data_IF_123680981725
#
_entry.id   IF_123680981725
#
_cell.length_a   1.000
_cell.length_b   1.000
_cell.length_c   1.000
_cell.angle_alpha   90.00
_cell.angle_beta   90.00
_cell.angle_gamma   90.00
#
_symmetry.space_group_name_H-M   'P 1'
#
loop_
_entity.id
_entity.type
_entity.pdbx_description
1 polymer ?
#
# COMPACT_ATOMS: atom_id res chain seq x y z
N UNK A 1 -68.06 -19.80 -16.23
CA UNK A 1 -66.46 -20.77 -15.26
C UNK A 1 -65.16 -20.00 -15.59
N UNK A 2 -64.49 -19.14 -14.76
CA UNK A 2 -63.82 -18.19 -14.98
C UNK A 2 -62.67 -18.52 -16.14
N UNK A 3 -62.25 -17.92 -17.01
CA UNK A 3 -60.94 -18.43 -17.43
C UNK A 3 -59.92 -17.53 -17.22
N UNK A 4 -58.75 -18.21 -16.66
CA UNK A 4 -57.18 -17.56 -15.77
C UNK A 4 -56.44 -17.43 -16.90
N UNK A 5 -55.89 -16.09 -16.83
CA UNK A 5 -54.92 -15.48 -17.63
C UNK A 5 -53.84 -15.49 -16.90
N UNK A 6 -52.76 -16.06 -17.11
CA UNK A 6 -51.31 -16.06 -16.38
C UNK A 6 -50.60 -14.99 -16.80
N UNK A 7 -50.51 -14.02 -16.29
CA UNK A 7 -49.52 -13.13 -16.54
C UNK A 7 -48.27 -13.80 -15.92
N UNK A 8 -46.99 -14.23 -16.33
CA UNK A 8 -46.06 -13.86 -15.65
C UNK A 8 -45.36 -12.37 -15.89
N UNK A 9 -45.40 -11.80 -15.05
CA UNK A 9 -44.56 -10.62 -14.49
C UNK A 9 -43.21 -11.36 -14.42
N UNK A 10 -42.43 -11.93 -15.26
CA UNK A 10 -40.52 -11.70 -14.72
C UNK A 10 -40.53 -10.13 -14.62
N UNK A 11 -40.68 -9.77 -13.45
CA UNK A 11 -40.31 -7.98 -13.32
C UNK A 11 -38.65 -8.60 -13.30
N UNK A 12 -38.13 -8.23 -14.07
CA UNK A 12 -36.27 -8.01 -13.59
C UNK A 12 -36.41 -7.56 -12.34
N UNK A 13 -35.47 -8.71 -12.05
CA UNK A 13 -34.67 -8.24 -10.40
C UNK A 13 -33.17 -7.17 -11.36
N UNK A 14 -33.81 -6.11 -11.43
CA UNK A 14 -32.27 -5.03 -11.36
C UNK A 14 -31.52 -5.45 -10.45
N UNK A 15 -30.77 -6.59 -10.31
CA UNK A 15 -29.49 -6.69 -9.50
C UNK A 15 -29.12 -5.40 -9.98
N UNK A 16 -28.84 -4.27 -9.69
CA UNK A 16 -27.63 -3.06 -9.20
C UNK A 16 -26.60 -3.53 -8.39
N UNK A 17 -25.83 -3.67 -9.36
CA UNK A 17 -23.96 -4.36 -8.54
C UNK A 17 -23.94 -3.00 -7.99
N UNK A 18 -24.39 -3.42 -6.86
CA UNK A 18 -24.25 -1.94 -5.99
C UNK A 18 -21.96 -1.88 -5.87
N UNK A 19 -21.29 -1.59 -6.63
CA UNK A 19 -20.41 -1.87 -5.94
C UNK A 19 -19.77 -0.91 -4.29
N UNK A 20 -19.10 -2.08 -4.14
CA UNK A 20 -19.42 -1.47 -2.59
C UNK A 20 -18.23 -0.36 -2.52
N UNK A 21 -18.12 0.64 -1.83
CA UNK A 21 -17.51 1.75 -1.79
C UNK A 21 -16.83 1.67 -0.63
N UNK A 22 -15.16 1.93 -0.23
CA UNK A 22 -14.46 2.12 0.89
C UNK A 22 -14.64 3.24 1.11
N UNK A 23 -15.19 3.60 2.51
CA UNK A 23 -15.88 4.61 3.42
C UNK A 23 -14.27 5.47 4.55
N UNK A 24 -13.86 4.33 5.00
CA UNK A 24 -12.85 4.71 5.92
C UNK A 24 -11.34 3.86 5.90
N UNK A 25 -10.47 4.15 6.13
CA UNK A 25 -9.14 3.15 6.24
C UNK A 25 -8.33 3.46 7.24
N UNK A 26 -7.96 2.60 8.28
CA UNK A 26 -6.70 2.59 8.96
C UNK A 26 -5.65 2.03 8.99
N UNK A 27 -4.64 2.51 9.42
CA UNK A 27 -3.47 1.90 9.69
C UNK A 27 -2.55 1.69 10.89
N UNK A 28 -1.56 0.56 11.49
CA UNK A 28 -1.14 0.80 12.99
C UNK A 28 0.59 -0.01 12.42
N UNK A 29 1.26 -0.03 13.49
CA UNK A 29 1.99 -0.58 13.65
C UNK A 29 2.61 -1.68 14.59
N UNK A 30 3.18 -2.86 14.05
CA UNK A 30 3.07 -3.88 15.13
C UNK A 30 1.78 -4.50 15.92
N UNK A 31 1.34 -3.72 16.95
CA UNK A 31 0.13 -4.22 17.91
C UNK A 31 -0.78 -3.98 16.77
N UNK A 32 -2.18 -4.73 17.15
CA UNK A 32 -3.03 -4.16 16.19
C UNK A 32 -3.87 -3.73 17.67
N UNK A 33 -4.59 -2.05 17.70
CA UNK A 33 -4.97 -1.37 18.65
C UNK A 33 -6.62 -1.80 18.72
N UNK A 34 -7.28 -2.92 18.04
CA UNK A 34 -8.48 -3.02 17.48
C UNK A 34 -9.06 -2.46 16.75
N UNK A 35 -10.09 -2.84 15.98
CA UNK A 35 -10.88 -2.54 14.83
C UNK A 35 -11.91 -0.87 15.24
N UNK A 36 -11.18 0.02 14.23
CA UNK A 36 -11.30 1.29 14.51
C UNK A 36 -10.53 2.26 15.23
N UNK A 37 -9.54 1.95 15.96
CA UNK A 37 -8.69 2.39 16.92
C UNK A 37 -7.68 2.72 16.35
N UNK A 38 -7.13 2.47 14.84
CA UNK A 38 -6.22 2.71 13.88
C UNK A 38 -5.69 4.46 14.05
N UNK A 39 -5.06 4.50 13.15
CA UNK A 39 -4.37 5.81 12.52
C UNK A 39 -5.26 5.72 11.16
N UNK A 40 -6.58 6.46 11.37
CA UNK A 40 -7.54 6.90 9.94
C UNK A 40 -6.68 7.32 9.36
N UNK A 41 -6.71 7.16 8.20
CA UNK A 41 -6.35 7.84 6.62
C UNK A 41 -7.69 8.16 5.57
N UNK A 42 -7.28 9.62 4.86
CA UNK A 42 -8.66 9.99 4.07
C UNK A 42 -8.68 9.32 2.64
N UNK A 43 -9.76 8.54 2.82
CA UNK A 43 -9.96 7.94 1.20
C UNK A 43 -11.11 8.76 0.72
N UNK A 44 -10.69 8.65 -0.81
CA UNK A 44 -11.50 9.48 -1.69
C UNK A 44 -12.21 9.19 -1.93
N UNK A 45 -13.92 9.41 -2.63
CA UNK A 45 -14.64 8.78 -3.13
C UNK A 45 -13.84 7.77 -4.63
N UNK A 46 -14.89 6.88 -4.28
CA UNK A 46 -14.49 5.13 -4.87
C UNK A 46 -15.73 4.87 -5.44
N UNK A 47 -15.17 3.58 -6.32
CA UNK A 47 -16.38 2.68 -6.61
C UNK A 47 -16.25 1.24 -6.20
N UNK A 48 -15.71 0.60 -4.71
CA UNK A 48 -14.76 -0.57 -4.37
C UNK A 48 -13.32 -0.39 -4.85
N UNK A 49 -13.03 0.01 -6.39
CA UNK A 49 -11.70 -0.10 -6.52
C UNK A 49 -10.76 1.34 -5.71
N UNK A 50 -10.10 1.08 -4.65
CA UNK A 50 -8.86 1.96 -3.75
C UNK A 50 -7.69 2.05 -3.86
N UNK A 51 -7.19 2.89 -4.93
CA UNK A 51 -5.60 3.45 -5.01
C UNK A 51 -5.30 4.46 -4.63
N UNK A 52 -4.82 4.55 -3.92
CA UNK A 52 -3.99 5.73 -3.21
C UNK A 52 -2.80 5.85 -2.49
N UNK A 53 -1.86 7.08 -2.56
CA UNK A 53 -0.83 6.64 -2.27
C UNK A 53 -0.42 7.33 -0.39
N UNK A 54 -0.32 6.83 0.22
CA UNK A 54 0.00 7.67 1.26
C UNK A 54 1.66 8.00 2.05
N UNK A 55 1.66 9.20 2.54
CA UNK A 55 2.67 9.37 3.51
C UNK A 55 2.82 8.97 4.56
N UNK A 56 3.21 7.88 5.19
CA UNK A 56 3.01 7.28 6.65
C UNK A 56 4.14 7.62 7.39
N UNK A 57 4.18 8.08 8.58
CA UNK A 57 4.97 8.96 9.49
C UNK A 57 5.19 7.55 9.95
N UNK A 58 7.03 7.59 10.30
CA UNK A 58 7.58 6.65 10.89
C UNK A 58 8.19 6.65 12.24
N UNK A 59 7.42 8.23 12.92
CA UNK A 59 8.06 9.04 13.84
C UNK A 59 8.07 8.37 15.19
N UNK A 60 8.77 7.96 15.99
CA UNK A 60 8.50 7.50 17.69
C UNK A 60 8.40 5.89 17.39
N UNK A 61 8.71 5.57 15.93
CA UNK A 61 9.37 3.66 15.79
C UNK A 61 10.58 3.69 16.25
N UNK A 62 11.48 2.61 16.58
CA UNK A 62 12.50 2.40 17.45
C UNK A 62 13.18 1.92 16.13
N UNK A 63 14.65 1.72 15.99
CA UNK A 63 15.26 0.95 14.94
C UNK A 63 14.51 -0.70 15.15
N UNK A 64 14.94 -0.63 13.98
CA UNK A 64 14.92 -2.38 13.32
C UNK A 64 13.05 -2.58 12.81
N UNK A 65 13.12 -3.92 12.74
CA UNK A 65 11.83 -4.54 12.05
C UNK A 65 10.82 -3.87 12.51
N UNK A 66 9.26 -3.44 11.79
CA UNK A 66 8.48 -3.45 12.00
C UNK A 66 7.10 -3.98 11.19
N UNK A 67 6.15 -3.80 10.96
CA UNK A 67 5.13 -4.51 10.63
C UNK A 67 3.88 -3.37 10.89
N UNK A 68 4.07 -2.77 8.77
CA UNK A 68 2.92 -1.43 8.86
C UNK A 68 1.61 -2.61 8.46
N UNK A 69 0.30 -2.24 9.62
CA UNK A 69 -0.87 -3.02 9.12
C UNK A 69 -2.17 -2.11 8.62
N UNK A 70 -2.60 -2.49 7.22
CA UNK A 70 -3.95 -1.83 7.22
C UNK A 70 -5.03 -2.04 6.34
N UNK A 71 -5.68 -2.04 7.70
CA UNK A 71 -7.61 -2.15 6.91
C UNK A 71 -8.47 -1.22 6.31
N UNK A 72 -9.79 -1.61 5.62
CA UNK A 72 -10.58 -0.54 5.21
C UNK A 72 -12.08 -1.26 5.86
N UNK A 73 -12.89 -0.03 5.64
CA UNK A 73 -14.00 0.23 6.25
C UNK A 73 -14.86 0.63 4.69
N UNK A 74 -16.24 -0.48 4.81
CA UNK A 74 -16.60 -0.40 3.64
C UNK A 74 -18.06 0.43 3.71
N UNK A 75 -18.86 0.96 3.00
CA UNK A 75 -19.92 1.27 3.15
C UNK A 75 -21.18 0.57 3.43
N UNK A 76 -20.78 -0.69 3.99
CA UNK A 76 -21.85 -1.72 4.65
C UNK A 76 -21.53 -1.34 6.15
N UNK A 77 -20.41 -1.22 6.21
CA UNK A 77 -19.88 -0.87 7.87
C UNK A 77 -19.35 -1.96 8.14
N UNK A 78 -18.81 -2.68 7.66
CA UNK A 78 -17.78 -3.93 7.44
C UNK A 78 -16.01 -3.35 7.31
N UNK A 79 -15.75 -4.12 8.29
CA UNK A 79 -14.33 -3.90 8.29
C UNK A 79 -13.13 -4.93 7.62
N UNK A 80 -12.45 -4.77 6.58
CA UNK A 80 -11.66 -6.38 6.16
C UNK A 80 -10.96 -6.62 7.05
N UNK A 81 -9.98 -7.77 6.78
CA UNK A 81 -9.27 -8.48 6.98
C UNK A 81 -7.77 -7.20 6.58
N UNK A 82 -6.76 -7.01 7.92
CA UNK A 82 -5.72 -5.92 7.25
C UNK A 82 -4.36 -6.87 6.20
N UNK A 83 -4.02 -6.10 5.80
CA UNK A 83 -2.72 -6.07 4.55
C UNK A 83 -1.81 -5.62 5.65
N UNK A 84 -0.65 -6.61 5.58
CA UNK A 84 0.84 -6.18 5.96
C UNK A 84 1.60 -6.12 5.41
N UNK A 85 2.85 -4.85 5.33
CA UNK A 85 4.11 -4.91 5.32
C UNK A 85 4.91 -4.94 5.91
N UNK A 86 6.00 -5.46 5.99
CA UNK A 86 7.29 -5.66 6.67
C UNK A 86 8.47 -4.35 6.51
N UNK A 87 8.67 -3.09 7.16
CA UNK A 87 9.58 -2.47 7.35
C UNK A 87 10.66 -2.73 8.31
N UNK A 88 12.04 -2.09 7.50
CA UNK A 88 13.19 -1.95 8.24
C UNK A 88 13.79 -0.72 8.71
N UNK A 89 13.65 0.04 10.34
CA UNK A 89 13.96 1.28 10.09
C UNK A 89 15.44 1.13 10.64
N UNK A 90 16.92 1.44 9.48
CA UNK A 90 17.94 1.30 9.95
C UNK A 90 18.19 2.95 10.23
N UNK A 91 18.93 3.03 11.26
CA UNK A 91 19.37 4.61 11.66
C UNK A 91 20.62 4.87 11.28
N UNK A 92 21.30 5.66 10.55
CA UNK A 92 22.30 6.29 10.07
C UNK A 92 22.76 7.31 11.47
N UNK A 93 24.06 7.66 11.43
CA UNK A 93 24.12 8.50 12.40
C UNK A 93 23.43 9.79 12.02
N UNK A 94 22.75 10.50 12.68
CA UNK A 94 22.05 12.08 12.38
C UNK A 94 23.41 12.88 11.52
N UNK A 95 23.57 13.97 10.73
CA UNK A 95 24.19 14.83 10.46
C UNK A 95 25.13 13.96 9.39
N UNK A 96 24.99 13.10 8.75
CA UNK A 96 26.16 12.25 7.74
C UNK A 96 25.17 12.66 6.29
N UNK A 97 26.33 13.34 5.50
CA UNK A 97 26.06 13.36 4.31
C UNK A 97 25.74 11.94 3.54
N UNK A 98 25.14 11.22 3.00
CA UNK A 98 24.55 10.64 1.57
C UNK A 98 25.59 10.62 0.80
N UNK A 99 26.49 9.32 0.47
CA UNK A 99 27.40 9.76 -0.39
C UNK A 99 26.78 8.91 -1.70
N UNK A 100 26.41 7.82 -1.35
CA UNK A 100 25.99 7.19 -3.21
C UNK A 100 24.76 5.82 -2.12
N UNK A 101 23.95 5.53 -3.16
CA UNK A 101 23.05 4.51 -3.41
C UNK A 101 23.25 3.50 -3.86
N UNK A 102 22.58 2.42 -3.89
CA UNK A 102 22.76 1.53 -5.12
C UNK A 102 21.37 0.79 -5.20
N UNK A 103 21.46 0.14 -6.31
CA UNK A 103 20.11 -0.43 -6.19
C UNK A 103 20.12 -2.26 -7.23
N UNK A 104 19.58 -2.95 -6.59
CA UNK A 104 19.40 -4.10 -7.65
C UNK A 104 18.03 -4.89 -7.84
N UNK A 105 17.79 -6.09 -8.64
CA UNK A 105 17.11 -6.86 -8.71
C UNK A 105 17.25 -8.03 -8.55
N UNK A 106 16.40 -8.63 -7.69
CA UNK A 106 16.64 -10.30 -7.07
C UNK A 106 17.75 -10.50 -6.77
N UNK A 107 18.78 -10.86 -7.30
CA UNK A 107 20.17 -11.06 -6.68
C UNK A 107 21.22 -10.12 -6.07
N UNK A 108 21.23 -10.02 -4.95
CA UNK A 108 22.35 -8.99 -4.30
C UNK A 108 23.84 -9.03 -4.67
N UNK A 109 24.07 -8.40 -5.70
CA UNK A 109 25.79 -8.25 -6.54
C UNK A 109 26.85 -8.13 -5.03
N UNK A 110 25.67 -7.37 -3.86
CA UNK A 110 27.44 -7.02 -3.08
C UNK A 110 27.15 -5.65 -2.82
N UNK A 111 27.68 -5.13 -1.95
CA UNK A 111 27.85 -4.00 -1.31
C UNK A 111 28.63 -3.04 -2.40
N UNK A 112 28.41 -2.17 -2.94
CA UNK A 112 28.87 -1.42 -3.87
C UNK A 112 29.34 -1.81 -5.34
N UNK A 113 28.26 -3.24 -5.74
CA UNK A 113 28.11 -3.92 -6.79
C UNK A 113 27.48 -3.66 -7.47
N UNK A 114 26.53 -2.76 -6.99
CA UNK A 114 25.03 -2.30 -7.07
C UNK A 114 24.71 -1.32 -8.59
N UNK A 115 23.45 -1.53 -9.14
CA UNK A 115 23.45 -0.38 -9.82
C UNK A 115 23.28 1.39 -9.21
N UNK A 116 24.11 2.42 -9.63
CA UNK A 116 24.41 3.41 -8.54
C UNK A 116 22.88 4.39 -9.11
N UNK A 117 22.25 4.28 -7.76
CA UNK A 117 21.76 5.87 -7.60
C UNK A 117 22.54 7.20 -7.30
N UNK A 118 22.54 8.22 -8.17
CA UNK A 118 23.12 9.37 -8.20
C UNK A 118 22.28 10.31 -6.74
N UNK A 119 22.65 10.36 -6.02
CA UNK A 119 22.98 11.23 -4.90
C UNK A 119 22.76 12.57 -5.04
N UNK A 120 21.62 13.59 -4.77
CA UNK A 120 22.48 15.20 -4.97
C UNK A 120 23.04 15.55 -2.82
N UNK A 121 23.92 16.36 -2.88
CA UNK A 121 24.43 16.32 -2.01
C UNK A 121 22.96 17.06 -0.87
N UNK A 122 22.21 16.23 0.26
CA UNK A 122 21.86 16.06 0.91
C UNK A 122 22.02 15.53 2.62
N UNK A 123 21.10 16.32 3.33
CA UNK A 123 21.28 16.54 4.84
C UNK A 123 21.37 15.26 5.59
N UNK A 124 21.85 13.61 5.00
CA UNK A 124 21.46 12.51 5.51
C UNK A 124 19.84 12.01 5.10
N UNK A 125 18.74 13.11 4.26
CA UNK A 125 17.79 12.22 3.67
C UNK A 125 17.58 12.62 1.82
N UNK A 126 16.86 11.56 1.79
CA UNK A 126 17.17 10.92 -0.01
C UNK A 126 15.50 11.24 -0.13
N UNK A 127 14.96 12.49 -0.55
CA UNK A 127 13.27 12.92 -0.97
C UNK A 127 13.55 12.74 -2.38
N UNK A 128 14.71 12.42 -3.42
CA UNK A 128 14.34 12.36 -4.97
C UNK A 128 13.66 11.23 -5.49
N UNK A 129 12.82 11.41 -6.63
CA UNK A 129 12.06 10.79 -7.16
C UNK A 129 13.21 10.09 -8.09
N UNK A 130 13.53 8.59 -8.48
CA UNK A 130 14.49 8.21 -9.47
C UNK A 130 13.26 7.42 -10.38
N UNK A 131 13.82 7.36 -11.22
CA UNK A 131 13.13 6.44 -12.81
C UNK A 131 14.36 5.37 -13.00
N UNK A 132 13.64 4.15 -12.31
CA UNK A 132 14.17 2.69 -12.66
C UNK A 132 14.37 2.24 -14.17
N UNK A 133 15.18 1.67 -14.77
CA UNK A 133 15.42 1.44 -16.00
C UNK A 133 15.12 -0.71 -15.69
N UNK A 134 13.45 -1.14 -16.16
CA UNK A 134 13.59 -2.20 -15.84
C UNK A 134 13.30 -3.09 -17.42
N UNK A 135 14.25 -2.48 -18.26
CA UNK A 135 14.80 -2.74 -19.87
C UNK A 135 15.81 -4.54 -19.16
N UNK A 136 15.24 -5.65 -19.79
CA UNK A 136 15.79 -6.87 -19.50
C UNK A 136 15.43 -7.69 -18.30
N UNK A 137 14.55 -6.96 -17.62
CA UNK A 137 13.92 -7.90 -16.90
C UNK A 137 12.76 -8.98 -17.50
N UNK A 138 12.83 -10.12 -17.23
CA UNK A 138 12.15 -11.14 -17.95
C UNK A 138 10.82 -11.28 -17.52
N UNK A 139 9.54 -11.45 -17.73
CA UNK A 139 8.64 -11.57 -17.23
C UNK A 139 8.33 -12.51 -16.53
N UNK A 140 7.84 -11.91 -15.33
CA UNK A 140 7.74 -12.87 -13.88
C UNK A 140 7.84 -11.68 -12.46
N UNK A 141 7.65 -12.42 -11.54
CA UNK A 141 8.15 -11.50 -10.49
C UNK A 141 9.52 -11.32 -9.99
N UNK A 142 9.86 -9.99 -9.76
CA UNK A 142 10.63 -9.43 -9.43
C UNK A 142 10.97 -8.65 -8.45
N UNK A 143 11.88 -9.06 -7.31
CA UNK A 143 12.26 -7.88 -6.48
C UNK A 143 13.11 -6.59 -6.22
N UNK A 144 12.78 -5.56 -5.99
CA UNK A 144 13.61 -4.41 -6.03
C UNK A 144 13.95 -4.13 -4.58
N UNK A 145 15.39 -3.82 -4.72
CA UNK A 145 15.89 -3.54 -3.27
C UNK A 145 16.70 -1.98 -3.74
N UNK A 146 17.12 -1.18 -2.51
CA UNK A 146 17.81 -0.45 -2.54
C UNK A 146 18.84 -0.35 -1.28
#
# INVERSE_FOLDING_TARGET
>A
MKKLNLFLIIGLVWCANFSQSITSAEYFFDNDPGVGNGTTVMVNSNSGEFTQTYSIPTTGLNKGFHSLYFRSLNDEGNWSLYDRAVLYLAGFPSGQTLLSAEYFFDNDPGVGNGNILVVNSNSGNLTQSYSIQTTGLSEGFHSFYV
#
